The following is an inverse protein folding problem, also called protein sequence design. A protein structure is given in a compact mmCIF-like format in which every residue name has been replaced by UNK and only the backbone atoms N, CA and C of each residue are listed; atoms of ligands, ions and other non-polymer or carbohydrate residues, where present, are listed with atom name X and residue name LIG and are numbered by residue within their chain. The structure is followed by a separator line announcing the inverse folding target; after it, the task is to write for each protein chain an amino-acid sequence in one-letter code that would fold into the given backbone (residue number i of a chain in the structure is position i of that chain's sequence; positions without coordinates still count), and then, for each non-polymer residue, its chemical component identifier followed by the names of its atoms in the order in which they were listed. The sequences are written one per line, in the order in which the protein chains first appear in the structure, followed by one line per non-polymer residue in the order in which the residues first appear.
data_IF_001703853076
#
_entry.id   IF_001703853076
#
_cell.length_a   1.000
_cell.length_b   1.000
_cell.length_c   1.000
_cell.angle_alpha   90.00
_cell.angle_beta   90.00
_cell.angle_gamma   90.00
#
_symmetry.space_group_name_H-M   'P 1'
#
loop_
_entity.id
_entity.type
_entity.pdbx_description
1 polymer ?
#
# COMPACT_ATOMS: atom_id res chain seq x y z
N UNK A 1 -3.67 -7.31 51.40
CA UNK A 1 -3.33 -8.84 51.31
C UNK A 1 -4.71 -9.37 50.49
N UNK A 2 -6.03 -8.89 51.03
CA UNK A 2 -7.40 -9.64 50.26
C UNK A 2 -7.12 -9.16 48.50
N UNK A 3 -6.87 -8.02 48.10
CA UNK A 3 -6.73 -7.29 46.87
C UNK A 3 -5.60 -8.42 46.24
N UNK A 4 -4.20 -8.16 46.86
CA UNK A 4 -2.95 -9.33 46.43
C UNK A 4 -3.61 -10.87 45.79
N UNK A 5 -3.88 -11.39 46.45
CA UNK A 5 -4.44 -12.68 46.27
C UNK A 5 -5.40 -12.44 45.33
N UNK A 6 -6.16 -11.64 45.25
CA UNK A 6 -7.09 -11.90 44.22
C UNK A 6 -6.20 -11.23 42.45
N UNK A 7 -5.35 -10.42 42.63
CA UNK A 7 -4.71 -10.24 41.23
C UNK A 7 -3.35 -11.23 40.96
N UNK A 8 -2.90 -12.24 41.67
CA UNK A 8 -2.37 -13.13 41.38
C UNK A 8 -3.18 -14.50 40.90
N UNK A 9 -4.47 -14.56 41.90
CA UNK A 9 -5.68 -15.58 40.75
C UNK A 9 -5.87 -15.17 39.65
N UNK A 10 -5.95 -13.55 39.40
CA UNK A 10 -5.88 -13.19 37.90
C UNK A 10 -5.05 -13.76 36.67
N UNK A 11 -3.76 -13.29 37.09
CA UNK A 11 -2.26 -13.53 36.07
C UNK A 11 -2.68 -15.07 36.33
N UNK A 12 -2.95 -15.65 36.72
CA UNK A 12 -2.46 -17.30 36.92
C UNK A 12 -3.95 -18.16 35.75
N UNK A 13 -5.12 -17.39 36.05
CA UNK A 13 -5.99 -17.52 34.77
C UNK A 13 -5.73 -16.98 33.68
N UNK A 14 -5.45 -16.06 33.91
CA UNK A 14 -4.54 -15.75 32.24
C UNK A 14 -3.77 -16.14 31.84
N UNK A 15 -2.63 -17.10 32.58
CA UNK A 15 -1.57 -17.82 31.66
C UNK A 15 -2.12 -18.70 30.87
N UNK A 16 -2.94 -19.54 32.28
CA UNK A 16 -3.93 -20.98 31.75
C UNK A 16 -4.87 -20.57 30.49
N UNK A 17 -4.97 -19.16 30.42
CA UNK A 17 -5.77 -19.12 28.62
C UNK A 17 -4.67 -18.80 27.43
N UNK A 18 -3.79 -18.11 28.09
CA UNK A 18 -2.48 -17.93 26.95
C UNK A 18 -2.23 -19.43 26.41
N UNK A 19 -1.84 -20.31 27.48
CA UNK A 19 -1.63 -21.62 27.29
C UNK A 19 -2.36 -22.08 26.34
N UNK A 20 -3.54 -22.60 26.60
CA UNK A 20 -4.51 -23.16 26.23
C UNK A 20 -5.39 -22.20 24.42
N UNK A 21 -4.77 -20.87 24.12
CA UNK A 21 -4.87 -20.41 22.84
C UNK A 21 -3.55 -20.96 22.31
N UNK A 22 -2.11 -20.53 23.06
CA UNK A 22 -0.95 -20.78 22.08
C UNK A 22 -1.36 -22.49 21.72
N UNK A 23 -2.09 -23.92 22.41
CA UNK A 23 -2.51 -25.02 22.05
C UNK A 23 -2.80 -25.28 21.27
N UNK A 24 -4.12 -24.35 20.92
CA UNK A 24 -5.11 -24.61 20.07
C UNK A 24 -4.62 -24.00 18.58
N UNK A 25 -4.33 -23.00 18.87
CA UNK A 25 -3.76 -21.90 17.77
C UNK A 25 -2.70 -21.67 17.21
N UNK A 26 -1.44 -22.12 17.95
CA UNK A 26 -0.17 -22.24 17.70
C UNK A 26 0.75 -21.44 18.69
N UNK A 27 2.39 -21.63 18.50
CA UNK A 27 2.79 -20.71 19.31
C UNK A 27 2.65 -19.27 18.90
N UNK A 28 3.06 -18.16 19.47
CA UNK A 28 2.79 -16.70 19.21
C UNK A 28 1.42 -16.06 18.59
N UNK A 29 0.50 -17.19 18.57
CA UNK A 29 -1.38 -16.73 18.11
C UNK A 29 -1.34 -15.47 19.76
N UNK A 30 -0.96 -15.40 20.49
CA UNK A 30 -1.38 -14.44 22.07
C UNK A 30 -0.12 -13.90 22.40
N UNK A 31 0.27 -13.07 22.38
CA UNK A 31 1.53 -12.46 23.52
C UNK A 31 0.93 -11.44 24.11
N UNK A 32 2.39 -11.25 24.97
CA UNK A 32 2.67 -9.53 25.76
C UNK A 32 3.21 -8.30 24.93
N UNK A 33 2.18 -7.13 24.86
CA UNK A 33 3.33 -6.67 24.11
C UNK A 33 4.92 -5.93 24.78
N UNK A 34 4.66 -6.01 26.02
CA UNK A 34 5.93 -5.69 26.57
C UNK A 34 6.81 -6.48 27.30
N UNK A 35 6.65 -7.76 26.53
CA UNK A 35 7.47 -9.03 27.14
C UNK A 35 8.32 -9.02 25.51
N UNK A 36 8.15 -8.46 24.89
CA UNK A 36 8.93 -8.80 23.60
C UNK A 36 9.92 -7.93 23.13
N UNK A 37 10.92 -7.91 23.25
CA UNK A 37 12.28 -7.23 22.42
C UNK A 37 11.15 -6.16 20.97
N UNK A 38 11.32 -4.92 21.20
CA UNK A 38 10.37 -4.34 19.96
C UNK A 38 11.48 -4.26 18.90
N UNK A 39 11.10 -5.47 18.05
CA UNK A 39 11.54 -5.99 16.59
C UNK A 39 11.22 -4.64 15.83
N UNK A 40 12.34 -3.64 15.15
CA UNK A 40 11.98 -2.56 14.56
C UNK A 40 10.84 -3.33 13.17
N UNK A 41 10.19 -2.36 13.19
CA UNK A 41 9.11 -2.48 11.79
C UNK A 41 10.23 -2.80 10.33
N UNK A 42 10.53 -3.59 9.63
CA UNK A 42 11.12 -4.09 8.51
C UNK A 42 10.88 -2.92 7.25
N UNK A 43 11.38 -1.91 6.86
CA UNK A 43 11.05 -1.79 5.46
C UNK A 43 11.83 -1.32 4.35
N UNK A 44 10.98 -0.88 3.23
CA UNK A 44 12.21 -0.67 2.28
C UNK A 44 11.95 0.98 1.59
N UNK A 45 13.33 1.71 1.45
CA UNK A 45 13.39 2.81 1.37
C UNK A 45 12.86 3.08 0.25
N UNK A 46 12.62 4.66 0.57
CA UNK A 46 12.06 5.34 -0.96
C UNK A 46 12.68 5.75 -1.94
N UNK A 47 14.09 6.26 -1.33
CA UNK A 47 15.11 6.27 -2.17
C UNK A 47 15.37 7.92 -1.89
N UNK A 48 14.01 8.60 -0.86
CA UNK A 48 14.42 9.82 -0.65
C UNK A 48 14.42 10.24 0.98
N UNK A 49 15.71 10.19 1.31
CA UNK A 49 16.05 11.07 2.99
C UNK A 49 15.19 10.93 3.52
N UNK A 50 14.21 12.72 2.82
CA UNK A 50 13.48 12.91 3.87
C UNK A 50 11.61 12.37 3.61
N UNK A 51 11.59 11.73 3.02
CA UNK A 51 10.56 10.63 3.05
C UNK A 51 10.72 9.73 3.90
N UNK A 52 11.62 8.82 3.87
CA UNK A 52 12.19 7.94 4.95
C UNK A 52 12.37 8.06 6.25
N UNK A 53 13.07 9.58 6.48
CA UNK A 53 12.93 9.92 7.74
C UNK A 53 11.87 10.41 8.04
N UNK A 54 10.53 10.84 7.29
CA UNK A 54 9.07 11.18 7.92
C UNK A 54 8.20 10.31 8.18
N UNK A 55 8.64 9.01 7.59
CA UNK A 55 7.92 7.58 7.88
C UNK A 55 8.26 7.23 8.98
N UNK A 56 9.42 7.46 9.59
CA UNK A 56 9.89 7.15 11.00
C UNK A 56 10.90 5.84 11.08
N UNK A 57 10.80 4.58 10.37
CA UNK A 57 11.10 3.39 10.06
C UNK A 57 11.91 3.38 8.85
N UNK A 58 12.58 4.37 8.38
CA UNK A 58 13.55 4.34 6.74
C UNK A 58 12.60 4.36 5.71
N UNK A 59 11.98 4.08 5.63
CA UNK A 59 11.19 3.70 4.40
C UNK A 59 9.91 2.92 4.67
N UNK A 60 9.03 2.65 3.46
CA UNK A 60 7.86 1.89 3.61
C UNK A 60 7.51 0.29 4.12
N UNK A 61 6.34 0.32 4.89
CA UNK A 61 7.07 -0.77 6.08
C UNK A 61 6.67 -2.14 4.60
N UNK A 62 7.38 -3.00 5.00
CA UNK A 62 7.00 -4.90 4.72
C UNK A 62 6.07 -5.21 5.41
N UNK A 63 4.94 -6.10 4.57
CA UNK A 63 3.94 -6.63 5.35
C UNK A 63 2.35 -5.96 5.65
N UNK A 64 2.70 -4.68 4.96
CA UNK A 64 1.85 -3.39 4.69
C UNK A 64 1.35 -2.80 3.56
N UNK A 65 0.43 -2.88 3.20
CA UNK A 65 -0.58 -1.80 2.25
C UNK A 65 -0.78 -0.48 2.49
N UNK A 66 -0.23 0.14 1.72
CA UNK A 66 0.26 1.63 1.63
C UNK A 66 -0.34 2.22 0.66
N UNK A 67 -0.81 3.22 0.37
CA UNK A 67 -1.74 4.12 -0.48
C UNK A 67 -0.63 5.50 -0.52
N UNK A 68 -0.41 5.62 -2.05
CA UNK A 68 0.46 6.98 -2.93
C UNK A 68 -0.70 7.64 -3.30
N UNK A 69 -0.70 8.64 -3.12
CA UNK A 69 -2.10 9.24 -3.96
C UNK A 69 -1.98 10.84 -4.01
N UNK A 70 -2.40 11.60 -5.13
CA UNK A 70 -2.30 12.95 -5.52
C UNK A 70 -2.62 13.22 -7.01
N UNK A 71 -2.64 14.19 -7.29
CA UNK A 71 -3.27 14.93 -8.40
C UNK A 71 -2.22 14.48 -9.19
N UNK A 72 -2.75 14.45 -11.05
CA UNK A 72 -2.14 14.32 -12.28
C UNK A 72 -0.44 14.14 -12.00
N UNK A 73 0.25 13.82 -12.77
CA UNK A 73 1.63 14.27 -12.47
C UNK A 73 1.85 15.09 -11.66
N UNK A 74 2.11 14.10 -10.45
CA UNK A 74 2.52 15.07 -9.30
C UNK A 74 3.45 14.26 -8.48
N UNK A 75 4.04 12.57 -9.65
CA UNK A 75 5.47 12.05 -8.78
C UNK A 75 4.88 10.63 -8.64
N UNK A 76 3.33 10.28 -8.40
CA UNK A 76 3.46 9.14 -7.56
C UNK A 76 3.93 7.60 -8.08
N UNK A 77 4.02 7.70 -9.57
CA UNK A 77 4.68 6.50 -10.23
C UNK A 77 6.12 6.76 -10.05
N UNK A 78 6.41 8.08 -10.29
CA UNK A 78 7.77 7.80 -9.34
C UNK A 78 8.37 7.19 -8.07
N UNK A 79 7.36 7.72 -7.45
CA UNK A 79 7.86 7.88 -6.39
C UNK A 79 7.88 6.32 -6.02
N UNK A 80 7.03 5.45 -6.34
CA UNK A 80 7.02 3.60 -6.24
C UNK A 80 7.61 3.31 -7.58
N UNK A 81 8.31 3.69 -8.47
CA UNK A 81 9.33 2.75 -8.76
C UNK A 81 10.56 3.41 -8.22
N UNK A 82 11.02 4.27 -7.59
CA UNK A 82 12.08 4.39 -6.61
C UNK A 82 12.04 3.38 -5.51
N UNK A 83 10.75 3.60 -4.47
CA UNK A 83 10.72 2.36 -3.82
C UNK A 83 11.11 0.55 -4.62
N UNK A 84 10.71 0.40 -6.00
CA UNK A 84 10.75 -0.85 -6.35
C UNK A 84 12.36 -1.12 -6.81
N UNK A 85 12.77 0.12 -7.53
CA UNK A 85 14.77 0.38 -7.23
C UNK A 85 15.34 -0.11 -6.17
N UNK A 86 14.65 0.48 -4.50
CA UNK A 86 15.91 0.91 -3.58
C UNK A 86 15.01 -1.11 -3.15
N UNK A 87 14.36 -1.51 -3.46
CA UNK A 87 13.86 -3.03 -3.03
C UNK A 87 14.67 -3.86 -3.92
N UNK A 88 14.79 -3.63 -5.31
CA UNK A 88 15.76 -4.50 -5.96
C UNK A 88 17.51 -4.52 -5.56
N UNK A 89 17.52 -3.34 -5.02
CA UNK A 89 19.35 -3.00 -4.76
C UNK A 89 19.83 -3.73 -4.04
N UNK A 90 19.24 -4.09 -2.69
CA UNK A 90 19.09 -5.58 -1.41
C UNK A 90 18.96 -6.99 -2.06
N UNK A 91 18.47 -6.89 -3.68
CA UNK A 91 18.18 -8.26 -3.62
C UNK A 91 16.79 -8.94 -3.48
N UNK A 92 15.64 -8.19 -3.36
CA UNK A 92 14.60 -7.96 -3.19
C UNK A 92 13.77 -8.10 -4.85
N UNK A 93 12.83 -9.04 -4.81
CA UNK A 93 11.81 -9.16 -6.11
C UNK A 93 10.51 -8.40 -6.28
N UNK A 94 10.28 -7.63 -7.08
CA UNK A 94 9.00 -6.87 -7.15
C UNK A 94 8.15 -7.12 -8.55
N UNK A 95 7.24 -6.19 -8.50
CA UNK A 95 5.83 -6.52 -9.28
C UNK A 95 5.20 -5.00 -9.18
N UNK A 96 5.08 -4.83 -10.65
CA UNK A 96 4.25 -3.59 -11.20
C UNK A 96 2.90 -4.43 -12.16
N UNK A 97 1.98 -3.65 -11.38
CA UNK A 97 0.65 -4.49 -11.62
C UNK A 97 -0.15 -2.77 -12.30
N UNK A 98 0.28 -2.83 -13.88
CA UNK A 98 -0.02 -1.92 -14.65
C UNK A 98 -1.60 -1.71 -15.09
N UNK A 99 -2.39 -1.32 -14.69
CA UNK A 99 -3.69 -1.14 -15.09
C UNK A 99 -4.06 0.20 -15.77
N UNK A 100 -3.33 0.81 -15.73
CA UNK A 100 -3.34 2.10 -16.59
C UNK A 100 -2.94 1.93 -17.94
N UNK A 101 -1.99 0.90 -17.97
CA UNK A 101 -1.13 0.60 -19.32
C UNK A 101 -0.44 1.67 -20.06
N UNK A 102 0.64 2.06 -19.20
CA UNK A 102 1.42 3.39 -18.82
C UNK A 102 2.31 3.51 -18.31
N UNK A 103 3.25 2.15 -18.21
CA UNK A 103 4.35 1.83 -17.71
C UNK A 103 5.31 2.45 -18.54
N UNK A 104 6.47 3.52 -18.69
CA UNK A 104 7.43 4.34 -19.53
C UNK A 104 8.81 3.19 -18.86
N UNK A 105 9.13 2.29 -19.29
CA UNK A 105 10.50 1.51 -19.02
C UNK A 105 11.86 2.12 -19.41
N UNK A 106 11.94 2.87 -20.46
CA UNK A 106 12.84 3.99 -20.24
C UNK A 106 12.94 4.75 -19.43
N UNK A 107 12.14 5.45 -18.65
CA UNK A 107 11.61 6.27 -17.44
C UNK A 107 11.92 5.38 -16.04
N UNK A 108 11.47 4.13 -16.54
CA UNK A 108 11.69 3.46 -14.92
C UNK A 108 13.03 2.85 -14.72
N UNK A 109 14.18 2.85 -15.66
CA UNK A 109 15.38 2.37 -16.12
C UNK A 109 15.84 3.58 -15.77
N UNK A 110 15.87 5.00 -15.87
CA UNK A 110 16.34 5.87 -15.63
C UNK A 110 16.60 6.14 -13.94
N UNK A 111 15.11 5.67 -14.00
CA UNK A 111 15.17 5.99 -12.06
C UNK A 111 15.80 4.40 -11.09
N UNK A 112 16.71 3.49 -12.10
CA UNK A 112 17.30 2.47 -11.54
C UNK A 112 16.61 1.22 -10.96
N UNK A 113 15.52 1.25 -11.84
CA UNK A 113 14.78 -0.19 -11.97
C UNK A 113 15.35 -1.37 -12.84
N UNK A 114 15.96 -2.61 -12.39
CA UNK A 114 16.63 -3.52 -13.26
C UNK A 114 14.71 -4.20 -13.84
N UNK A 115 14.98 -3.90 -14.92
CA UNK A 115 13.67 -3.92 -16.04
C UNK A 115 13.74 -5.72 -16.46
N UNK A 116 15.09 -6.40 -16.10
CA UNK A 116 14.83 -7.78 -16.15
C UNK A 116 14.33 -8.69 -15.43
N UNK A 117 14.58 -8.19 -13.75
CA UNK A 117 13.73 -8.96 -12.98
C UNK A 117 12.23 -8.13 -12.18
N UNK A 118 11.72 -7.27 -12.92
CA UNK A 118 10.85 -6.82 -12.72
C UNK A 118 9.38 -7.56 -13.43
N UNK A 119 9.01 -8.39 -12.41
CA UNK A 119 7.28 -8.70 -12.85
C UNK A 119 6.62 -7.55 -13.35
N UNK A 120 5.81 -7.87 -14.72
CA UNK A 120 5.03 -6.92 -14.99
C UNK A 120 3.63 -7.48 -15.55
N UNK A 121 2.20 -7.02 -15.00
CA UNK A 121 1.45 -7.21 -15.60
C UNK A 121 0.25 -6.47 -15.86
N UNK A 122 -0.69 -6.85 -16.75
CA UNK A 122 -1.96 -5.18 -17.77
C UNK A 122 -2.67 -6.27 -17.56
N UNK A 123 -3.67 -6.16 -16.42
CA UNK A 123 -4.75 -6.75 -16.37
C UNK A 123 -6.12 -6.16 -17.17
N UNK A 124 -7.17 -6.91 -17.73
CA UNK A 124 -8.34 -6.70 -18.66
C UNK A 124 -9.04 -5.75 -17.66
N UNK A 125 -9.17 -5.96 -16.09
CA UNK A 125 -10.13 -5.70 -15.46
C UNK A 125 -9.62 -5.39 -13.69
N UNK A 126 -10.41 -5.50 -13.28
CA UNK A 126 -9.73 -5.12 -11.15
C UNK A 126 -10.08 -6.14 -10.93
N UNK A 127 -10.95 -6.96 -11.18
CA UNK A 127 -10.93 -8.94 -10.55
C UNK A 127 -9.45 -8.90 -10.96
N UNK A 128 -9.37 -9.32 -12.21
CA UNK A 128 -7.67 -9.90 -12.71
C UNK A 128 -6.67 -9.28 -12.06
N UNK A 129 -6.57 -8.06 -11.92
CA UNK A 129 -5.87 -7.12 -11.11
C UNK A 129 -5.30 -7.51 -9.89
N UNK A 130 -6.53 -7.67 -9.04
CA UNK A 130 -6.51 -8.12 -7.48
C UNK A 130 -6.35 -9.73 -7.43
N UNK A 131 -6.96 -10.35 -8.46
CA UNK A 131 -6.18 -11.61 -8.14
C UNK A 131 -4.74 -12.27 -8.19
N UNK A 132 -4.35 -11.40 -9.40
CA UNK A 132 -3.30 -11.37 -9.61
C UNK A 132 -2.31 -11.28 -8.52
N UNK A 133 -2.48 -10.12 -7.77
CA UNK A 133 -1.98 -9.33 -6.58
C UNK A 133 -1.78 -10.25 -5.65
N UNK A 134 -3.06 -11.45 -5.55
CA UNK A 134 -3.39 -12.62 -4.54
C UNK A 134 -2.60 -13.35 -4.18
N UNK A 135 -2.02 -13.85 -6.00
CA UNK A 135 -0.99 -14.86 -5.99
C UNK A 135 0.42 -15.01 -6.08
N UNK A 136 0.22 -13.21 -6.25
CA UNK A 136 2.07 -12.79 -6.04
C UNK A 136 2.05 -12.79 -4.81
N UNK A 137 1.27 -12.23 -3.78
CA UNK A 137 1.37 -12.22 -2.42
C UNK A 137 1.77 -13.66 -1.36
N UNK A 138 0.69 -14.57 -1.84
CA UNK A 138 1.00 -15.84 -1.55
C UNK A 138 2.05 -16.83 -1.64
N UNK A 139 2.68 -16.22 -2.76
CA UNK A 139 4.00 -16.83 -2.98
C UNK A 139 5.02 -16.81 -1.96
N UNK A 140 4.69 -15.50 -1.44
CA UNK A 140 6.11 -15.18 -0.59
C UNK A 140 7.35 -14.61 -0.47
N UNK A 141 7.72 -14.21 -2.24
CA UNK A 141 8.61 -14.66 -3.04
C UNK A 141 8.75 -12.83 -3.60
N UNK A 142 7.94 -12.14 -3.43
CA UNK A 142 7.95 -10.93 -3.93
C UNK A 142 7.85 -9.64 -2.71
N UNK A 143 8.37 -8.99 -2.62
CA UNK A 143 9.31 -7.85 -1.65
C UNK A 143 8.48 -6.66 -1.38
N UNK A 144 8.00 -6.36 -3.02
CA UNK A 144 7.36 -5.33 -3.53
C UNK A 144 6.53 -5.61 -4.26
N UNK A 145 4.76 -4.85 -4.31
CA UNK A 145 3.71 -4.95 -5.47
C UNK A 145 3.17 -3.51 -5.75
N UNK A 146 3.72 -2.71 -7.07
CA UNK A 146 2.75 -1.81 -6.97
C UNK A 146 1.48 -1.85 -7.98
N UNK A 147 0.57 -1.47 -7.78
CA UNK A 147 -0.84 -1.37 -8.75
C UNK A 147 -1.30 0.08 -8.90
N UNK A 148 -0.73 0.17 -10.33
CA UNK A 148 -1.10 1.61 -11.25
C UNK A 148 -2.18 1.73 -11.78
N UNK A 149 -3.39 2.32 -12.00
CA UNK A 149 -3.59 3.13 -10.51
C UNK A 149 -4.93 2.27 -10.05
N UNK A 150 -5.58 2.36 -8.41
CA UNK A 150 -7.27 2.11 -8.03
C UNK A 150 -7.74 2.52 -8.99
N UNK A 151 -7.52 3.76 -9.84
CA UNK A 151 -8.51 4.48 -10.56
C UNK A 151 -8.84 3.71 -12.20
N UNK A 152 -7.96 2.89 -12.20
CA UNK A 152 -8.13 1.74 -13.76
C UNK A 152 -8.50 0.06 -13.36
N UNK A 153 -8.78 0.03 -12.04
CA UNK A 153 -9.40 -1.00 -11.86
C UNK A 153 -11.03 -1.26 -11.74
N UNK A 154 -11.46 -1.30 -12.85
CA UNK A 154 -12.52 -1.46 -13.12
C UNK A 154 -13.21 -2.64 -13.21
N UNK A 155 -14.76 -3.24 -12.45
CA UNK A 155 -14.93 -3.76 -12.10
C UNK A 155 -15.33 -4.63 -13.44
N UNK A 156 -15.15 -6.40 -13.84
CA UNK A 156 -15.89 -6.94 -14.72
C UNK A 156 -17.21 -6.38 -15.30
N UNK A 157 -18.30 -6.34 -14.06
CA UNK A 157 -19.62 -6.20 -14.75
C UNK A 157 -19.92 -4.87 -15.11
N UNK A 158 -19.12 -3.77 -15.01
CA UNK A 158 -18.70 -2.55 -15.29
C UNK A 158 -18.50 -2.13 -16.94
N UNK A 159 -17.40 -3.34 -16.93
CA UNK A 159 -16.55 -3.13 -18.85
C UNK A 159 -18.15 -4.37 -19.32
N UNK A 160 -18.51 -5.19 -19.13
CA UNK A 160 -19.55 -6.37 -19.77
C UNK A 160 -20.83 -5.19 -19.74
N UNK A 161 -20.81 -4.17 -19.19
CA UNK A 161 -22.27 -3.35 -19.40
C UNK A 161 -22.52 -2.38 -20.03
N UNK A 162 -23.97 -1.67 -20.26
CA UNK A 162 -23.58 -0.65 -21.56
C UNK A 162 -23.14 0.55 -20.81
N UNK A 163 -22.96 1.58 -21.74
CA UNK A 163 -22.32 2.35 -21.77
C UNK A 163 -23.62 3.30 -20.76
N UNK A 164 -25.24 3.59 -21.00
CA UNK A 164 -25.53 4.02 -20.15
C UNK A 164 -26.26 3.72 -18.55
N UNK A 165 -25.75 2.68 -18.52
CA UNK A 165 -25.90 1.93 -16.99
C UNK A 165 -25.31 2.52 -15.69
N UNK A 166 -25.67 2.44 -15.12
CA UNK A 166 -25.49 3.17 -14.13
C UNK A 166 -24.90 2.23 -12.77
N UNK A 167 -23.15 2.36 -12.66
CA UNK A 167 -22.85 1.05 -12.26
C UNK A 167 -22.01 1.44 -10.82
N UNK A 168 -23.24 2.27 -9.98
CA UNK A 168 -23.10 2.82 -8.58
C UNK A 168 -22.07 2.44 -7.38
N UNK A 169 -21.28 2.40 -7.10
CA UNK A 169 -20.48 1.80 -5.91
C UNK A 169 -19.39 0.05 -6.51
N UNK A 170 -19.61 -0.08 -7.68
CA UNK A 170 -19.04 -1.31 -7.47
C UNK A 170 -17.63 -1.39 -7.20
N UNK A 171 -16.47 -0.92 -8.10
CA UNK A 171 -15.37 -0.05 -7.54
C UNK A 171 -15.01 -0.35 -6.39
N UNK A 172 -15.67 0.35 -5.02
CA UNK A 172 -15.73 0.56 -3.95
C UNK A 172 -16.12 -1.21 -2.95
N UNK A 173 -16.65 -1.74 -3.52
CA UNK A 173 -16.94 -3.19 -3.47
C UNK A 173 -16.19 -3.95 -3.40
N UNK A 174 -15.38 -3.86 -4.72
CA UNK A 174 -14.56 -4.57 -5.12
C UNK A 174 -13.11 -4.76 -4.15
N UNK A 175 -13.24 -2.88 -3.99
CA UNK A 175 -11.53 -2.65 -2.86
C UNK A 175 -12.04 -3.38 -1.56
N UNK A 176 -13.55 -3.11 -1.21
CA UNK A 176 -13.72 -3.53 -0.23
C UNK A 176 -13.23 -5.15 0.76
N UNK A 177 -13.90 -5.98 -0.64
CA UNK A 177 -13.81 -7.55 -0.74
C UNK A 177 -12.22 -7.46 -0.90
N UNK A 178 -11.21 -7.07 -1.42
CA UNK A 178 -9.65 -7.16 -2.04
C UNK A 178 -8.99 -7.05 -0.54
N UNK A 179 -9.01 -5.92 0.25
CA UNK A 179 -8.53 -5.45 1.43
C UNK A 179 -8.96 -6.82 2.01
N UNK A 180 -10.04 -7.19 2.39
CA UNK A 180 -10.56 -8.04 3.35
C UNK A 180 -9.53 -8.87 3.10
N UNK A 181 -9.38 -9.54 1.74
CA UNK A 181 -8.81 -10.79 1.70
C UNK A 181 -6.80 -10.47 2.05
N UNK A 182 -6.66 -9.68 1.37
CA UNK A 182 -5.21 -9.39 0.90
C UNK A 182 -4.54 -8.76 2.64
N UNK A 183 -4.74 -8.18 3.42
CA UNK A 183 -4.36 -7.80 4.25
C UNK A 183 -3.40 -8.80 5.14
N UNK A 184 -4.15 -9.88 5.37
CA UNK A 184 -4.48 -10.68 6.47
C UNK A 184 -2.82 -11.54 5.52
N UNK A 185 -2.91 -11.42 4.34
CA UNK A 185 -2.00 -12.71 3.72
C UNK A 185 -0.41 -11.41 3.42
N UNK A 186 -0.71 -10.23 3.08
CA UNK A 186 0.40 -9.21 3.38
C UNK A 186 1.22 -9.33 4.81
N UNK A 187 0.56 -9.26 5.08
CA UNK A 187 1.46 -9.31 7.12
C UNK A 187 2.10 -10.45 7.06
N UNK A 188 1.49 -11.43 6.86
CA UNK A 188 2.23 -13.16 6.83
C UNK A 188 3.23 -13.06 5.63
N UNK A 189 3.35 -12.69 4.47
CA UNK A 189 4.11 -12.82 3.08
C UNK A 189 5.42 -11.28 3.53
N UNK A 190 4.99 -10.59 4.71
CA UNK A 190 5.98 -9.70 4.59
C UNK A 190 6.43 -8.57 3.15
N UNK A 191 5.07 -8.53 2.69
CA UNK A 191 5.86 -7.89 0.80
C UNK A 191 4.77 -6.87 1.11
N UNK A 192 5.47 -5.62 0.64
CA UNK A 192 5.34 -4.51 0.44
C UNK A 192 3.97 -4.07 -0.68
N UNK A 193 2.86 -4.09 -0.22
CA UNK A 193 1.47 -3.28 -1.23
C UNK A 193 1.05 -2.08 -1.59
N UNK A 194 1.47 -1.59 -2.31
CA UNK A 194 1.50 0.18 -2.74
C UNK A 194 0.16 -0.13 -4.10
N UNK A 195 -0.70 0.85 -3.38
CA UNK A 195 -1.47 1.52 -4.58
C UNK A 195 -1.45 2.68 -4.53
N UNK A 196 -1.37 2.56 -5.98
CA UNK A 196 -1.24 4.47 -6.65
C UNK A 196 -2.78 4.59 -6.65
N UNK A 197 -3.15 5.88 -6.37
CA UNK A 197 -4.39 6.31 -6.40
C UNK A 197 -4.72 7.93 -6.77
N UNK A 198 -5.59 8.16 -7.93
CA UNK A 198 -6.22 9.40 -7.86
C UNK A 198 -7.02 9.84 -7.18
N UNK A 199 -7.07 11.43 -6.93
CA UNK A 199 -7.76 12.09 -6.61
C UNK A 199 -8.94 13.07 -7.40
N UNK A 200 -10.26 12.40 -7.08
CA UNK A 200 -11.23 13.42 -7.41
C UNK A 200 -12.21 14.08 -6.55
N UNK A 201 -12.67 15.15 -7.12
CA UNK A 201 -13.78 15.98 -6.60
C UNK A 201 -14.91 15.51 -6.03
N UNK A 202 -15.50 15.82 -4.90
CA UNK A 202 -16.90 15.63 -4.71
C UNK A 202 -17.69 16.36 -5.23
N UNK A 203 -18.98 16.49 -6.11
CA UNK A 203 -20.12 17.16 -6.01
C UNK A 203 -20.71 17.47 -5.19
N UNK A 204 -21.08 19.06 -4.85
CA UNK A 204 -21.68 19.49 -3.66
C UNK A 204 -21.29 19.84 -2.57
N UNK A 205 -20.15 19.78 -2.35
CA UNK A 205 -19.05 19.95 -0.90
C UNK A 205 -19.28 21.15 -1.10
N UNK A 206 -19.97 22.12 -0.27
CA UNK A 206 -20.09 23.45 -0.05
C UNK A 206 -18.66 23.76 1.67
N UNK A 207 -19.06 23.28 1.76
CA UNK A 207 -17.64 23.27 3.00
C UNK A 207 -16.75 21.93 3.70
N UNK A 208 -15.43 22.17 3.92
CA UNK A 208 -14.71 21.65 4.03
C UNK A 208 -13.68 21.12 2.60
N UNK A 209 -12.83 19.74 2.85
CA UNK A 209 -12.68 19.19 2.03
C UNK A 209 -13.22 18.38 0.94
N UNK A 210 -13.53 19.30 0.00
CA UNK A 210 -13.93 18.26 -1.60
C UNK A 210 -13.14 16.79 -1.86
N UNK A 211 -12.19 16.75 -1.66
CA UNK A 211 -11.04 15.65 -2.41
C UNK A 211 -10.94 14.52 -1.97
N UNK A 212 -11.19 13.41 -2.69
CA UNK A 212 -11.08 11.96 -2.28
C UNK A 212 -10.56 11.25 -2.88
N UNK A 213 -10.12 9.99 -2.73
CA UNK A 213 -9.45 9.19 -3.61
C UNK A 213 -10.50 8.55 -4.17
N UNK A 214 -10.09 7.29 -5.42
CA UNK A 214 -11.17 6.73 -6.03
C UNK A 214 -10.91 5.08 -5.34
N UNK A 215 -12.01 4.00 -5.45
CA UNK A 215 -12.08 3.02 -4.78
C UNK A 215 -12.56 2.74 -3.51
N UNK A 216 -13.34 3.74 -3.06
CA UNK A 216 -14.23 3.78 -1.96
C UNK A 216 -13.23 4.29 -0.67
N UNK A 217 -14.17 3.97 0.23
CA UNK A 217 -13.15 4.07 1.84
C UNK A 217 -12.57 2.89 2.77
N UNK A 218 -12.29 1.59 1.12
CA UNK A 218 -11.34 0.54 2.08
C UNK A 218 -9.71 0.99 1.70
N UNK A 219 -9.32 1.47 1.42
CA UNK A 219 -7.83 1.87 1.36
C UNK A 219 -7.29 2.97 2.56
N UNK A 220 -7.86 3.84 2.65
CA UNK A 220 -8.30 4.80 4.26
C UNK A 220 -8.48 4.29 5.62
N UNK A 221 -8.91 3.16 5.51
CA UNK A 221 -9.08 2.41 6.51
C UNK A 221 -7.91 0.86 6.39
N UNK A 222 -7.10 0.61 5.50
CA UNK A 222 -6.23 -0.49 5.48
C UNK A 222 -4.65 -0.61 5.37
N UNK A 223 -4.52 0.57 4.78
CA UNK A 223 -3.67 1.26 4.62
C UNK A 223 -2.95 1.78 5.64
N UNK A 224 -1.53 0.83 5.98
CA UNK A 224 -0.96 1.62 7.81
C UNK A 224 0.04 2.62 7.17
N UNK A 225 0.04 3.08 5.85
CA UNK A 225 1.03 4.67 5.26
C UNK A 225 -0.09 4.77 4.07
N UNK A 226 -0.15 6.55 4.35
CA UNK A 226 -1.16 6.76 3.53
C UNK A 226 0.27 8.36 2.88
N UNK A 227 0.28 8.66 1.63
CA UNK A 227 1.58 9.54 1.15
C UNK A 227 0.36 10.15 0.82
N UNK A 228 -0.04 11.65 0.66
CA UNK A 228 -0.04 12.59 -0.24
C UNK A 228 1.09 13.54 -1.36
N UNK A 229 1.25 13.22 -2.10
CA UNK A 229 2.09 13.69 -3.25
C UNK A 229 1.06 15.15 -4.03
N UNK A 230 1.96 16.31 -4.10
CA UNK A 230 1.71 17.56 -4.69
C UNK A 230 2.77 18.01 -5.62
N UNK A 231 2.63 18.37 -6.50
CA UNK A 231 3.75 19.16 -7.25
C UNK A 231 3.48 20.41 -6.91
N UNK A 232 4.37 21.30 -6.44
CA UNK A 232 4.48 22.85 -6.37
C UNK A 232 5.14 23.49 -6.82
N UNK A 233 6.23 23.51 -8.26
CA UNK A 233 6.65 23.94 -8.44
C UNK A 233 7.83 23.76 -9.59
N UNK A 234 8.27 24.07 -11.02
CA UNK A 234 9.19 23.54 -11.39
C UNK A 234 10.94 24.01 -10.81
N UNK A 235 11.26 22.96 -11.66
CA UNK A 235 13.19 23.42 -11.43
C UNK A 235 13.36 23.92 -12.40
N UNK A 236 14.06 25.05 -12.77
CA UNK A 236 14.65 25.21 -14.20
C UNK A 236 15.79 26.21 -14.11
N UNK A 237 16.71 25.62 -15.36
CA UNK A 237 18.13 25.80 -15.55
C UNK A 237 17.84 27.08 -16.91
N UNK A 238 18.27 27.91 -16.50
CA UNK A 238 17.49 29.07 -17.41
C UNK A 238 16.10 29.15 -17.72
N UNK A 239 15.56 29.25 -18.90
CA UNK A 239 14.02 29.05 -19.24
C UNK A 239 13.86 27.65 -19.59
N UNK A 240 14.55 26.52 -19.38
CA UNK A 240 14.86 25.21 -19.65
C UNK A 240 14.23 24.61 -18.34
N UNK A 241 12.51 23.83 -18.17
CA UNK A 241 12.49 22.95 -17.14
C UNK A 241 12.89 21.80 -17.12
N UNK A 242 13.77 21.51 -16.31
CA UNK A 242 14.70 20.07 -15.91
C UNK A 242 13.87 19.62 -14.82
N UNK A 243 13.02 19.48 -14.13
CA UNK A 243 12.55 18.77 -13.16
C UNK A 243 11.51 19.69 -12.21
N UNK A 244 10.81 19.45 -11.42
CA UNK A 244 9.68 19.68 -10.82
C UNK A 244 9.88 19.25 -8.93
N UNK A 245 9.50 20.48 -8.30
CA UNK A 245 9.64 20.43 -6.78
C UNK A 245 8.39 19.60 -6.34
N UNK A 246 8.39 18.84 -5.41
CA UNK A 246 6.77 18.21 -5.29
C UNK A 246 7.13 18.25 -3.46
N UNK A 247 5.86 18.47 -3.03
CA UNK A 247 5.54 18.57 -1.75
C UNK A 247 5.10 16.96 -1.32
N UNK A 248 5.34 16.54 -0.57
CA UNK A 248 4.72 14.82 -0.11
C UNK A 248 4.57 15.09 1.68
N UNK A 249 3.46 14.35 1.66
CA UNK A 249 2.98 14.65 3.60
C UNK A 249 3.01 13.27 3.49
N UNK A 250 3.11 12.70 4.73
CA UNK A 250 2.51 11.46 5.12
C UNK A 250 1.31 11.95 6.43
N UNK A 251 0.24 11.22 5.46
CA UNK A 251 -1.33 11.45 6.40
C UNK A 251 -1.59 10.31 7.20
N UNK A 252 -1.25 9.45 7.21
CA UNK A 252 -1.08 8.19 8.08
C UNK A 252 0.16 7.38 8.64
#
# INVERSE_FOLDING_TARGET
MAEDRTARERTKAIEIAVGQIEKQFGKGSIMRLGSTDIVPQPSISTGAVSIDHALGIGGVPRGRVVEIFGPEASGKTTLALQVIAQAQKVGGMAAFVDAEHALDSTYAKALGVDLDDLLVSQPDNGEQALEIVEVLVRSGSVDVIVVDSVAALVPRAEIDGEMGDAQVGLQARLMSKAMRKLTGIVSKSKTCLVFINQLREKIGVMFGNPETTTGGRALKFYSSVRIDIRRIGAIKNGDVVVGGRTRVKIVK
#
